data_IF_425768953696
#
_entry.id   IF_425768953696
#
_cell.length_a   1.000
_cell.length_b   1.000
_cell.length_c   1.000
_cell.angle_alpha   90.00
_cell.angle_beta   90.00
_cell.angle_gamma   90.00
#
_symmetry.space_group_name_H-M   'P 1'
#
loop_
_entity.id
_entity.type
_entity.pdbx_description
1 polymer ?
#
# COMPACT_ATOMS: atom_id res chain seq x y z
N UNK A 1 -2.33 33.95 -5.96
CA UNK A 1 -3.33 34.22 -5.44
C UNK A 1 -3.43 32.92 -3.88
N UNK A 2 -3.79 33.33 -2.54
CA UNK A 2 -3.89 32.44 -1.54
C UNK A 2 -5.09 31.89 -1.41
N UNK A 3 -5.30 30.36 -1.70
CA UNK A 3 -6.17 29.63 -1.96
C UNK A 3 -7.09 29.09 -0.76
N UNK A 4 -7.05 30.40 0.75
CA UNK A 4 -7.21 29.52 1.84
C UNK A 4 -8.81 30.34 2.37
N UNK A 5 -9.36 30.92 1.66
CA UNK A 5 -10.47 31.36 2.09
C UNK A 5 -11.99 30.72 1.56
N UNK A 6 -11.60 29.48 0.69
CA UNK A 6 -12.82 29.17 -0.32
C UNK A 6 -13.76 28.09 0.66
N UNK A 7 -14.93 28.44 0.88
CA UNK A 7 -15.80 27.50 1.65
C UNK A 7 -15.91 25.86 0.49
N UNK A 8 -16.74 25.34 1.38
CA UNK A 8 -16.48 24.14 1.01
C UNK A 8 -17.46 23.78 -0.69
N UNK A 9 -18.65 24.53 -0.12
CA UNK A 9 -19.67 24.87 -1.44
C UNK A 9 -18.84 25.26 -2.67
N UNK A 10 -17.99 26.79 -2.31
CA UNK A 10 -17.83 27.30 -3.49
C UNK A 10 -16.28 26.38 -4.05
N UNK A 11 -15.92 25.22 -3.87
CA UNK A 11 -15.12 24.53 -3.85
C UNK A 11 -15.10 23.48 -4.86
N UNK A 12 -16.36 22.89 -4.47
CA UNK A 12 -17.35 22.14 -5.22
C UNK A 12 -17.78 22.72 -6.58
N UNK A 13 -18.33 23.89 -6.52
CA UNK A 13 -18.98 24.92 -7.18
C UNK A 13 -18.01 24.82 -8.43
N UNK A 14 -16.46 25.56 -7.93
CA UNK A 14 -15.35 25.65 -8.76
C UNK A 14 -15.18 24.41 -9.46
N UNK A 15 -14.97 23.23 -8.85
CA UNK A 15 -14.76 22.06 -9.43
C UNK A 15 -15.74 21.49 -10.69
N UNK A 16 -17.11 21.90 -10.58
CA UNK A 16 -17.93 21.57 -11.68
C UNK A 16 -17.43 22.56 -12.76
N UNK A 17 -17.58 23.89 -12.56
CA UNK A 17 -17.36 24.94 -13.18
C UNK A 17 -16.19 24.65 -14.42
N UNK A 18 -15.19 24.18 -13.71
CA UNK A 18 -13.95 23.51 -14.55
C UNK A 18 -13.74 22.36 -15.33
N UNK A 19 -14.88 21.50 -14.39
CA UNK A 19 -15.43 20.11 -15.09
C UNK A 19 -16.35 20.09 -16.00
N UNK A 20 -16.50 21.22 -17.03
CA UNK A 20 -17.66 21.35 -18.03
C UNK A 20 -19.01 21.49 -17.58
N UNK A 21 -19.00 21.73 -16.44
CA UNK A 21 -20.82 21.67 -15.57
C UNK A 21 -20.86 20.24 -14.94
N UNK A 22 -21.62 20.00 -13.97
CA UNK A 22 -22.21 18.71 -13.46
C UNK A 22 -23.25 17.97 -13.76
N UNK A 23 -23.17 17.83 -15.67
CA UNK A 23 -23.89 16.70 -16.44
C UNK A 23 -22.27 16.10 -17.14
N UNK A 24 -21.29 16.51 -16.93
CA UNK A 24 -20.13 15.67 -17.74
C UNK A 24 -20.43 14.17 -17.06
N UNK A 25 -20.35 13.84 -18.19
CA UNK A 25 -19.64 12.09 -18.01
C UNK A 25 -18.43 11.51 -17.48
N UNK A 26 -17.62 12.75 -17.49
CA UNK A 26 -15.76 12.28 -16.78
C UNK A 26 -15.88 13.02 -16.23
N UNK A 27 -16.99 13.29 -14.87
CA UNK A 27 -16.54 13.96 -13.59
C UNK A 27 -15.86 13.19 -12.78
N UNK A 28 -16.83 11.54 -12.84
CA UNK A 28 -15.95 10.47 -11.87
C UNK A 28 -14.65 10.10 -12.28
N UNK A 29 -14.04 10.00 -12.91
CA UNK A 29 -12.60 10.33 -13.32
C UNK A 29 -11.57 11.10 -13.48
N UNK A 30 -12.37 12.27 -13.28
CA UNK A 30 -11.72 13.76 -13.24
C UNK A 30 -11.50 13.59 -11.26
N UNK A 31 -12.97 13.15 -10.70
CA UNK A 31 -12.79 13.11 -8.99
C UNK A 31 -11.62 12.35 -8.74
N UNK A 32 -11.95 10.87 -9.22
CA UNK A 32 -10.73 9.50 -9.23
C UNK A 32 -9.56 10.20 -9.32
N UNK A 33 -9.03 11.02 -10.63
CA UNK A 33 -7.44 11.70 -11.00
C UNK A 33 -7.33 12.40 -9.88
N UNK A 34 -7.86 13.40 -9.51
CA UNK A 34 -8.18 14.91 -8.24
C UNK A 34 -7.92 13.98 -6.93
N UNK A 35 -8.27 12.91 -6.79
CA UNK A 35 -8.02 12.20 -5.34
C UNK A 35 -6.68 11.72 -5.12
N UNK A 36 -6.65 11.13 -6.68
CA UNK A 36 -5.26 10.15 -6.50
C UNK A 36 -3.74 11.21 -6.57
N UNK A 37 -4.16 12.60 -7.03
CA UNK A 37 -2.84 13.34 -7.89
C UNK A 37 -3.39 14.84 -7.34
N UNK A 38 -4.31 15.27 -6.35
CA UNK A 38 -4.84 16.60 -6.21
C UNK A 38 -3.47 16.94 -5.19
N UNK A 39 -3.46 18.37 -4.86
CA UNK A 39 -2.63 18.85 -3.95
C UNK A 39 -2.79 18.68 -2.48
N UNK A 40 -4.25 18.42 -2.47
CA UNK A 40 -4.66 18.08 -1.12
C UNK A 40 -5.42 16.52 -0.61
N UNK A 41 -4.76 15.75 -1.22
CA UNK A 41 -5.12 14.39 -1.42
C UNK A 41 -4.03 13.81 -0.98
N UNK A 42 -3.58 13.79 0.00
CA UNK A 42 -2.36 13.00 0.43
C UNK A 42 -0.78 12.89 -0.98
N UNK A 43 0.00 11.39 -0.79
CA UNK A 43 1.27 11.13 -1.41
C UNK A 43 0.22 11.06 -2.95
N UNK A 44 1.31 11.71 -4.12
CA UNK A 44 0.78 11.57 -5.71
C UNK A 44 0.71 10.18 -5.73
N UNK A 45 -0.29 9.45 -6.66
CA UNK A 45 -0.55 7.83 -6.86
C UNK A 45 -1.08 7.66 -5.73
N UNK A 46 -1.52 8.03 -4.85
CA UNK A 46 -2.18 6.73 -3.67
C UNK A 46 -3.18 7.52 -3.38
N UNK A 47 -4.53 7.15 -3.05
CA UNK A 47 -5.33 7.61 -2.40
C UNK A 47 -5.03 7.91 -0.59
N UNK A 48 -5.17 9.08 -0.04
CA UNK A 48 -5.31 9.18 0.93
C UNK A 48 -6.24 8.52 2.27
N UNK A 49 -5.65 7.89 3.03
CA UNK A 49 -6.62 6.57 4.46
C UNK A 49 -6.73 7.69 5.33
N UNK A 50 -7.62 7.16 6.29
CA UNK A 50 -7.90 7.79 7.10
C UNK A 50 -6.75 7.83 8.24
N UNK A 51 -6.06 6.69 8.06
CA UNK A 51 -5.14 6.96 8.42
C UNK A 51 -4.15 7.54 8.41
N UNK A 52 -4.32 7.88 7.42
CA UNK A 52 -2.68 9.20 6.81
C UNK A 52 -3.83 10.39 6.89
N UNK A 53 -4.78 10.80 7.08
CA UNK A 53 -5.17 12.09 7.55
C UNK A 53 -5.00 12.50 9.05
N UNK A 54 -5.13 11.14 9.92
CA UNK A 54 -5.11 11.16 11.11
C UNK A 54 -3.73 11.51 11.54
N UNK A 55 -3.00 10.77 10.82
CA UNK A 55 -0.65 10.97 10.97
C UNK A 55 -0.67 12.49 10.92
N UNK A 56 -1.31 12.77 9.64
CA UNK A 56 -1.24 14.57 9.49
C UNK A 56 -1.78 15.08 10.64
N UNK A 57 -2.98 15.10 10.97
CA UNK A 57 -2.81 16.09 11.93
C UNK A 57 -2.39 15.60 12.91
N UNK A 58 -2.08 14.39 13.76
CA UNK A 58 -1.08 14.33 14.55
C UNK A 58 0.55 14.69 14.55
N UNK A 59 1.01 15.02 13.78
CA UNK A 59 2.25 15.21 13.20
C UNK A 59 2.17 16.82 13.09
N UNK A 60 1.33 17.56 12.99
CA UNK A 60 0.79 19.51 13.08
C UNK A 60 1.03 19.68 14.67
N UNK A 61 0.63 18.87 15.39
CA UNK A 61 0.19 18.56 17.09
C UNK A 61 2.09 18.01 18.04
N UNK A 62 2.86 19.75 18.18
CA UNK A 62 4.16 19.41 18.50
C UNK A 62 4.08 17.92 20.05
N UNK A 63 3.33 17.93 20.69
CA UNK A 63 2.70 17.15 21.70
C UNK A 63 2.87 15.52 21.44
N UNK A 64 1.82 15.48 20.09
CA UNK A 64 2.11 13.75 19.46
C UNK A 64 3.12 13.53 18.53
N UNK A 65 3.84 14.22 18.50
CA UNK A 65 5.40 13.78 17.89
C UNK A 65 6.21 12.68 18.62
N UNK A 66 5.87 12.15 19.38
CA UNK A 66 6.59 10.66 20.26
C UNK A 66 5.40 9.42 19.77
N UNK A 67 4.11 10.11 20.04
CA UNK A 67 3.65 8.81 19.08
C UNK A 67 3.30 8.56 17.86
N UNK A 68 3.34 9.64 17.20
CA UNK A 68 3.70 9.36 15.68
C UNK A 68 4.99 9.17 15.28
N UNK A 69 6.35 9.10 16.00
CA UNK A 69 7.10 8.43 15.55
C UNK A 69 7.12 6.92 16.06
N UNK A 70 6.66 6.61 17.25
CA UNK A 70 6.42 5.51 17.65
C UNK A 70 5.68 4.50 16.87
N UNK A 71 4.24 5.28 16.54
CA UNK A 71 3.55 4.34 15.19
C UNK A 71 4.21 4.01 13.97
N UNK A 72 5.13 4.76 13.39
CA UNK A 72 5.94 4.86 12.38
C UNK A 72 6.71 4.09 12.25
N UNK A 73 7.63 3.86 13.32
CA UNK A 73 8.43 2.86 13.71
C UNK A 73 7.92 1.41 13.83
N UNK A 74 6.95 1.01 14.32
CA UNK A 74 5.94 -0.10 14.69
C UNK A 74 5.79 -0.50 13.14
N UNK A 75 4.98 0.57 12.15
CA UNK A 75 4.78 -0.27 11.38
C UNK A 75 5.85 -0.73 10.23
N UNK A 76 6.53 -0.02 10.30
CA UNK A 76 8.11 -0.25 9.40
C UNK A 76 8.79 -1.52 10.18
N UNK A 77 8.38 -2.22 11.02
CA UNK A 77 8.95 -3.12 11.13
C UNK A 77 8.21 -3.93 11.50
N UNK A 78 6.72 -4.10 11.24
CA UNK A 78 5.65 -4.86 10.67
C UNK A 78 5.55 -5.10 9.17
N UNK A 79 5.85 -4.53 8.62
CA UNK A 79 6.49 -4.58 6.98
C UNK A 79 7.63 -5.27 6.89
N UNK A 80 8.58 -4.83 7.39
CA UNK A 80 10.00 -5.81 7.74
C UNK A 80 9.56 -7.12 8.12
N UNK A 81 9.17 -7.66 8.67
CA UNK A 81 8.25 -8.97 9.24
C UNK A 81 7.49 -9.29 8.52
N UNK A 82 7.23 -8.72 7.75
CA UNK A 82 5.64 -9.37 6.94
C UNK A 82 6.95 -9.87 5.51
N UNK A 83 7.72 -9.40 5.20
CA UNK A 83 8.36 -9.42 3.86
C UNK A 83 9.83 -10.35 4.53
N UNK A 84 10.10 -10.71 5.46
CA UNK A 84 11.49 -11.66 6.39
C UNK A 84 10.40 -12.90 6.22
N UNK A 85 9.43 -13.01 6.57
CA UNK A 85 8.13 -13.97 6.47
C UNK A 85 8.10 -14.88 5.72
N UNK A 86 7.69 -13.63 4.33
CA UNK A 86 7.64 -14.44 2.92
C UNK A 86 8.99 -14.94 1.89
N UNK A 87 9.76 -14.10 2.74
CA UNK A 87 11.32 -14.47 2.19
C UNK A 87 11.37 -16.46 2.57
N UNK A 88 11.17 -16.79 3.97
CA UNK A 88 11.05 -17.38 4.63
C UNK A 88 10.36 -18.75 4.33
N UNK A 89 8.99 -18.05 3.88
CA UNK A 89 7.50 -19.39 3.24
C UNK A 89 8.35 -19.55 1.72
N UNK A 90 9.07 -18.64 1.05
CA UNK A 90 9.51 -19.11 -0.39
C UNK A 90 10.63 -20.35 -0.30
N UNK A 91 11.93 -20.13 0.61
CA UNK A 91 12.85 -20.74 1.35
C UNK A 91 12.53 -22.29 1.40
N UNK A 92 11.55 -22.58 2.31
CA UNK A 92 11.22 -23.32 3.10
C UNK A 92 10.13 -24.48 2.03
N UNK A 93 9.58 -23.29 0.95
CA UNK A 93 8.72 -24.36 -0.27
C UNK A 93 10.38 -24.81 -1.52
N UNK A 94 11.03 -24.04 -1.43
CA UNK A 94 12.31 -24.43 -2.63
C UNK A 94 12.99 -25.60 -1.40
N UNK A 95 13.11 -25.71 -0.17
CA UNK A 95 13.56 -26.97 0.22
C UNK A 95 12.81 -27.94 0.32
N UNK A 96 11.80 -27.98 0.42
CA UNK A 96 10.49 -29.26 0.42
C UNK A 96 10.86 -29.56 -1.27
N UNK A 97 10.83 -29.28 -2.15
CA UNK A 97 10.83 -29.30 -3.84
C UNK A 97 12.06 -30.04 -3.68
N UNK A 98 13.24 -29.72 -3.11
CA UNK A 98 14.51 -30.66 -3.14
C UNK A 98 14.65 -31.64 -2.32
N UNK A 99 13.82 -31.57 -1.41
CA UNK A 99 13.88 -32.98 -0.45
C UNK A 99 13.12 -33.89 -1.17
N UNK A 100 12.05 -33.28 -1.78
CA UNK A 100 10.84 -34.38 -2.46
C UNK A 100 12.01 -35.06 -3.98
N UNK A 101 12.46 -34.62 -4.64
CA UNK A 101 13.30 -34.64 -5.53
C UNK A 101 14.62 -35.78 -5.22
N UNK A 102 15.61 -35.29 -4.04
CA UNK A 102 16.55 -36.35 -3.03
C UNK A 102 15.63 -37.79 -3.05
N UNK A 103 14.29 -37.77 -2.78
CA UNK A 103 13.49 -38.67 -2.43
C UNK A 103 13.01 -39.49 -3.25
N UNK A 104 13.27 -39.00 -4.52
CA UNK A 104 12.16 -39.73 -5.79
C UNK A 104 13.99 -40.24 -6.16
N UNK A 105 14.98 -39.73 -6.72
CA UNK A 105 16.45 -39.80 -7.01
C UNK A 105 16.60 -41.25 -5.89
N UNK A 106 16.57 -41.14 -4.85
CA UNK A 106 17.03 -42.30 -4.00
C UNK A 106 16.11 -43.56 -3.90
N UNK A 107 14.96 -43.21 -4.37
CA UNK A 107 13.86 -44.52 -4.58
C UNK A 107 14.17 -45.48 -5.97
N UNK A 108 14.52 -44.12 -7.18
CA UNK A 108 15.11 -44.83 -7.82
C UNK A 108 15.89 -45.51 -8.11
N UNK A 109 17.18 -45.16 -7.68
CA UNK A 109 18.59 -45.87 -6.85
C UNK A 109 18.31 -47.14 -6.47
N UNK A 110 17.31 -46.96 -5.53
CA UNK A 110 17.17 -48.29 -4.35
C UNK A 110 16.73 -49.70 -5.27
N UNK A 111 15.61 -49.32 -6.50
CA UNK A 111 15.26 -50.09 -7.54
C UNK A 111 16.19 -50.57 -7.99
N UNK A 112 16.83 -49.86 -8.65
CA UNK A 112 18.13 -50.31 -9.63
C UNK A 112 18.77 -51.42 -9.43
N UNK A 113 19.32 -51.11 -7.70
CA UNK A 113 19.85 -51.86 -6.81
C UNK A 113 19.16 -53.50 -6.26
N UNK A 114 17.66 -53.75 -6.67
CA UNK A 114 16.92 -54.37 -6.01
C UNK A 114 16.27 -55.66 -7.44
N UNK A 115 16.90 -54.92 -8.61
CA UNK A 115 16.83 -55.39 -10.25
C UNK A 115 18.10 -56.26 -10.49
N UNK A 116 19.11 -56.54 -9.28
CA UNK A 116 20.14 -57.36 -10.17
C UNK A 116 19.87 -58.60 -8.69
#
# INVERSE_FOLDING_TARGET
MEKSDLSLEERIRAFYKQSGGPLNPRIPELIERHLLYGKDHGPPGRRETLADAIMRWLMEDPSMRLVAEWYMRRQMRQNSLEKRLGQVEKELGALREEVRELRRAFLELCKERSGK
#
